data_IF_013685583433
#
_entry.id   IF_013685583433
#
_cell.length_a   1.000
_cell.length_b   1.000
_cell.length_c   1.000
_cell.angle_alpha   90.00
_cell.angle_beta   90.00
_cell.angle_gamma   90.00
#
_symmetry.space_group_name_H-M   'P 1'
#
loop_
_entity.id
_entity.type
_entity.pdbx_description
1 polymer ?
#
# COMPACT_ATOMS: atom_id res chain seq x y z
N UNK A 1 -8.14 -5.78 7.90
CA UNK A 1 -6.71 -6.12 8.03
C UNK A 1 -6.11 -7.23 7.45
N UNK A 2 -6.99 -8.51 8.06
CA UNK A 2 -6.27 -9.86 7.34
C UNK A 2 -6.10 -9.60 5.41
N UNK A 3 -7.13 -9.02 5.06
CA UNK A 3 -7.61 -8.44 3.26
C UNK A 3 -6.21 -7.74 3.37
N UNK A 4 -5.60 -6.72 3.77
CA UNK A 4 -4.77 -5.79 3.72
C UNK A 4 -3.52 -6.31 3.73
N UNK A 5 -2.70 -7.15 4.10
CA UNK A 5 -1.74 -8.01 4.54
C UNK A 5 -2.19 -9.07 3.57
N UNK A 6 -2.46 -9.63 3.23
CA UNK A 6 -2.65 -10.87 2.03
C UNK A 6 -2.65 -10.48 1.07
N UNK A 7 -3.77 -9.25 0.30
CA UNK A 7 -3.32 -8.42 -1.05
C UNK A 7 -1.88 -7.66 -1.73
N UNK A 8 -1.66 -6.84 -0.24
CA UNK A 8 -0.01 -5.85 -0.12
C UNK A 8 1.29 -7.35 -0.17
N UNK A 9 1.22 -8.34 0.31
CA UNK A 9 2.00 -9.51 0.27
C UNK A 9 2.00 -9.87 -0.90
N UNK A 10 1.07 -10.26 -1.43
CA UNK A 10 0.78 -10.93 -3.14
C UNK A 10 1.16 -10.11 -3.95
N UNK A 11 0.83 -8.67 -3.60
CA UNK A 11 1.58 -7.67 -5.03
C UNK A 11 3.15 -7.66 -4.76
N UNK A 12 3.68 -7.43 -3.66
CA UNK A 12 4.61 -7.46 -3.15
C UNK A 12 5.17 -8.35 -4.13
N UNK A 13 4.80 -9.45 -3.71
CA UNK A 13 5.85 -10.90 -4.51
C UNK A 13 5.58 -10.59 -6.04
N UNK A 14 4.46 -10.40 -6.72
CA UNK A 14 4.34 -10.19 -8.19
C UNK A 14 5.62 -9.24 -8.56
N UNK A 15 5.27 -8.04 -8.00
CA UNK A 15 5.73 -6.84 -8.33
C UNK A 15 7.75 -6.83 -8.13
N UNK A 16 8.19 -7.66 -6.87
CA UNK A 16 9.41 -7.84 -6.72
C UNK A 16 9.94 -9.11 -7.63
N UNK A 17 9.08 -9.96 -7.89
CA UNK A 17 9.76 -11.03 -8.48
C UNK A 17 9.54 -10.87 -9.73
N UNK A 18 8.86 -9.91 -10.61
CA UNK A 18 8.60 -9.16 -11.96
C UNK A 18 9.76 -8.30 -11.88
N UNK A 19 10.86 -7.50 -10.41
CA UNK A 19 11.88 -6.78 -10.90
C UNK A 19 11.47 -5.62 -10.87
N UNK A 20 10.48 -5.20 -10.66
CA UNK A 20 10.02 -3.89 -10.72
C UNK A 20 10.54 -2.70 -9.33
N UNK A 21 10.33 -3.36 -8.44
CA UNK A 21 11.39 -2.75 -7.44
C UNK A 21 12.40 -4.06 -6.65
N UNK A 22 12.98 -3.49 -5.45
CA UNK A 22 13.31 -4.80 -4.64
C UNK A 22 13.24 -3.65 -2.83
N UNK A 23 13.29 -4.56 -2.22
CA UNK A 23 13.68 -4.03 -0.67
C UNK A 23 15.26 -4.16 -0.19
N UNK A 24 16.34 -3.55 -0.40
CA UNK A 24 17.34 -3.77 0.26
C UNK A 24 17.29 -3.96 1.46
N UNK A 25 16.56 -3.50 2.38
CA UNK A 25 16.73 -2.61 3.81
C UNK A 25 15.37 -3.49 4.18
N UNK A 26 15.52 -5.03 4.48
CA UNK A 26 14.21 -6.06 5.31
C UNK A 26 14.50 -7.02 6.19
N UNK A 27 13.75 -7.58 6.85
CA UNK A 27 13.58 -8.09 7.56
C UNK A 27 13.62 -9.88 6.92
N UNK A 28 15.24 -10.60 7.40
CA UNK A 28 14.84 -11.81 7.56
C UNK A 28 15.31 -12.26 5.47
N UNK A 29 16.05 -11.42 5.07
CA UNK A 29 16.65 -10.98 3.25
C UNK A 29 16.93 -12.63 2.82
N UNK A 30 16.98 -13.41 3.41
CA UNK A 30 17.87 -14.88 3.15
C UNK A 30 16.42 -15.82 3.01
N UNK A 31 15.08 -15.24 3.24
CA UNK A 31 13.75 -16.08 3.02
C UNK A 31 12.93 -14.92 2.32
N UNK A 32 13.20 -14.29 2.66
CA UNK A 32 11.83 -13.16 2.08
C UNK A 32 12.66 -12.29 0.85
N UNK A 33 11.89 -12.26 -0.44
CA UNK A 33 12.71 -11.11 -1.01
C UNK A 33 11.70 -9.52 -0.54
N UNK A 34 10.92 -9.82 -0.33
CA UNK A 34 9.80 -8.66 0.36
C UNK A 34 10.00 -7.98 1.38
N UNK A 35 9.35 -7.18 2.07
CA UNK A 35 9.78 -6.91 3.41
C UNK A 35 8.28 -6.87 3.90
N UNK A 36 8.45 -7.94 4.82
CA UNK A 36 7.66 -9.01 5.41
C UNK A 36 6.96 -7.84 6.94
N UNK A 37 7.74 -6.99 7.25
CA UNK A 37 7.46 -5.99 8.65
C UNK A 37 6.41 -4.62 7.57
N UNK A 38 7.06 -4.48 6.80
CA UNK A 38 5.61 -3.54 5.86
C UNK A 38 4.30 -3.93 5.41
N UNK A 39 4.22 -5.70 4.53
CA UNK A 39 3.38 -6.14 4.76
C UNK A 39 2.24 -6.27 6.23
N UNK A 40 2.99 -6.86 6.53
CA UNK A 40 2.57 -7.49 8.03
C UNK A 40 2.02 -6.69 9.18
N UNK A 41 2.97 -5.38 9.56
CA UNK A 41 2.64 -4.37 10.22
C UNK A 41 2.07 -2.98 10.04
N UNK A 42 3.29 -2.40 8.82
CA UNK A 42 2.75 -1.09 8.63
C UNK A 42 1.87 -0.96 7.30
N UNK A 43 1.07 -1.72 6.60
CA UNK A 43 0.30 -1.53 6.06
C UNK A 43 -0.96 -2.07 6.78
N UNK A 44 -1.16 -3.41 7.37
CA UNK A 44 -2.46 -3.22 8.17
C UNK A 44 -2.79 -1.78 9.26
N UNK A 45 -1.99 -2.00 9.91
CA UNK A 45 -1.77 -0.19 10.80
C UNK A 45 -2.11 0.79 9.88
N UNK A 46 -1.52 1.10 8.96
CA UNK A 46 -2.04 2.14 8.00
C UNK A 46 -3.32 1.98 8.11
N UNK A 47 -3.70 0.84 7.01
CA UNK A 47 -5.11 0.35 6.53
C UNK A 47 -6.06 0.79 8.02
N UNK A 48 -6.01 0.25 8.98
CA UNK A 48 -6.75 0.48 9.91
C UNK A 48 -7.05 2.16 10.35
N UNK A 49 -6.09 2.77 10.11
CA UNK A 49 -6.22 4.32 10.42
C UNK A 49 -6.43 5.14 9.53
N UNK A 50 -6.64 4.50 7.87
CA UNK A 50 -7.11 5.09 7.04
C UNK A 50 -8.76 4.86 7.03
N UNK A 51 -9.15 3.66 7.29
CA UNK A 51 -10.38 3.09 7.40
C UNK A 51 -11.19 4.07 8.68
N UNK A 52 -10.86 3.82 10.19
CA UNK A 52 -11.37 4.73 10.70
C UNK A 52 -11.83 6.03 10.57
N UNK A 53 -10.95 6.81 9.49
CA UNK A 53 -11.23 8.25 9.22
C UNK A 53 -12.39 8.50 7.46
N UNK A 54 -12.11 7.29 6.97
CA UNK A 54 -12.89 7.20 5.49
C UNK A 54 -14.21 6.89 6.13
N UNK A 55 -14.12 6.14 7.34
CA UNK A 55 -15.90 5.76 7.91
C UNK A 55 -16.89 7.41 8.33
N UNK A 56 -15.61 8.24 8.87
CA UNK A 56 -16.66 9.58 9.31
C UNK A 56 -16.91 10.61 8.33
N UNK A 57 -16.26 10.32 6.50
CA UNK A 57 -16.65 11.17 5.78
C UNK A 57 -17.53 10.85 4.81
N UNK A 58 -18.54 11.83 4.38
CA UNK A 58 -19.22 11.72 3.24
C UNK A 58 -18.58 10.98 1.89
N UNK A 59 -19.14 10.59 0.98
CA UNK A 59 -18.61 9.78 -0.56
C UNK A 59 -17.85 10.78 -0.88
N UNK A 60 -18.09 12.72 -1.03
CA UNK A 60 -16.89 13.09 -1.89
C UNK A 60 -15.61 13.17 -1.43
N UNK A 61 -15.94 13.52 0.05
CA UNK A 61 -14.44 13.62 1.14
C UNK A 61 -13.96 12.34 1.33
N UNK A 62 -14.64 11.31 1.38
CA UNK A 62 -13.54 10.17 1.28
C UNK A 62 -12.97 9.71 -0.26
N UNK A 63 -13.72 9.99 -0.96
CA UNK A 63 -12.87 9.78 -2.38
C UNK A 63 -11.60 11.33 -2.65
N UNK A 64 -11.96 12.28 -2.24
CA UNK A 64 -11.05 13.03 -2.12
C UNK A 64 -9.37 12.93 -1.23
N UNK A 65 -9.86 11.97 -0.07
CA UNK A 65 -9.25 11.49 1.07
C UNK A 65 -7.74 10.19 0.27
N UNK A 66 -8.76 9.74 -0.23
CA UNK A 66 -8.60 8.80 -1.25
C UNK A 66 -7.40 8.68 -1.81
N UNK A 67 -7.46 10.07 -2.84
CA UNK A 67 -6.76 10.61 -3.90
C UNK A 67 -5.90 11.64 -2.96
N UNK A 68 -5.70 12.02 -1.88
CA UNK A 68 -4.83 12.65 -1.56
C UNK A 68 -3.41 11.89 -0.92
N UNK A 69 -4.04 10.95 -0.23
CA UNK A 69 -3.27 10.04 0.45
C UNK A 69 -2.53 9.14 -0.72
N UNK A 70 -3.31 8.51 -1.91
CA UNK A 70 -2.56 7.94 -3.06
C UNK A 70 -1.15 8.86 -3.86
N UNK A 71 -1.37 10.40 -4.12
CA UNK A 71 -0.79 11.00 -4.35
C UNK A 71 0.49 11.34 -3.11
N UNK A 72 0.33 11.66 -2.00
CA UNK A 72 1.10 11.70 -0.73
C UNK A 72 2.26 10.33 -0.73
N UNK A 73 1.68 9.28 -1.11
CA UNK A 73 2.48 8.22 -1.09
C UNK A 73 3.42 8.05 -2.55
N UNK A 74 3.20 8.54 -3.63
CA UNK A 74 4.01 9.04 -4.63
C UNK A 74 5.30 10.30 -4.29
N UNK A 75 4.69 11.04 -3.66
CA UNK A 75 5.76 11.94 -3.06
C UNK A 75 6.63 11.30 -2.31
N UNK A 76 6.26 10.41 -1.24
CA UNK A 76 7.33 10.00 -0.20
C UNK A 76 7.90 8.51 -1.04
N UNK A 77 7.53 8.15 -2.02
CA UNK A 77 8.38 7.40 -2.72
C UNK A 77 9.73 7.66 -2.21
N UNK A 78 10.17 8.73 -3.52
CA UNK A 78 11.59 8.91 -3.43
C UNK A 78 12.04 9.44 -2.65
N UNK A 79 11.61 9.64 -1.12
CA UNK A 79 12.15 9.89 -0.11
C UNK A 79 12.90 8.43 0.86
N UNK A 80 12.09 7.48 0.22
CA UNK A 80 12.01 6.11 0.82
C UNK A 80 13.73 5.50 -0.21
N UNK A 81 13.22 5.68 -1.32
CA UNK A 81 14.66 5.14 -2.24
C UNK A 81 15.77 5.84 -1.73
N UNK A 82 15.58 6.94 -1.50
CA UNK A 82 16.80 7.81 -1.21
C UNK A 82 17.54 7.08 0.53
N UNK A 83 16.42 6.93 1.25
CA UNK A 83 16.45 6.21 2.59
C UNK A 83 17.26 4.69 2.32
N UNK A 84 17.37 3.99 1.06
CA UNK A 84 17.29 2.57 1.03
C UNK A 84 16.07 2.02 0.90
N UNK A 85 15.26 1.94 1.62
CA UNK A 85 14.16 1.03 1.91
C UNK A 85 13.55 0.37 0.91
N UNK A 86 13.23 1.01 -0.38
CA UNK A 86 13.30 0.28 -1.21
C UNK A 86 13.93 0.68 -2.53
N UNK A 87 14.39 0.14 -3.56
CA UNK A 87 14.91 0.57 -4.70
C UNK A 87 13.74 0.41 -6.22
N UNK A 88 13.31 0.88 -6.74
CA UNK A 88 12.17 0.82 -8.01
C UNK A 88 13.45 0.81 -9.47
N UNK A 89 13.03 -0.05 -10.82
CA UNK A 89 13.79 0.18 -12.02
C UNK A 89 13.69 1.74 -12.41
N UNK A 90 14.52 1.57 -13.32
CA UNK A 90 14.84 2.71 -13.83
C UNK A 90 13.77 3.13 -14.69
N UNK A 91 12.93 3.01 -15.14
CA UNK A 91 11.43 2.78 -15.88
C UNK A 91 10.48 2.75 -15.28
N UNK A 92 10.47 2.55 -13.92
CA UNK A 92 9.25 2.68 -12.90
C UNK A 92 8.84 4.17 -13.23
N UNK A 93 7.83 4.37 -13.04
CA UNK A 93 7.07 6.00 -12.90
C UNK A 93 5.94 5.77 -11.79
N UNK A 94 6.36 6.99 -11.07
CA UNK A 94 5.42 7.27 -10.01
C UNK A 94 4.37 7.33 -9.86
N UNK A 95 3.44 7.23 -11.38
CA UNK A 95 2.13 7.42 -11.25
C UNK A 95 2.00 5.90 -11.15
N UNK A 96 2.55 5.04 -11.20
CA UNK A 96 2.28 3.67 -10.78
C UNK A 96 1.68 3.57 -9.57
N UNK A 97 2.43 4.22 -8.49
CA UNK A 97 2.33 4.01 -6.83
C UNK A 97 1.37 4.85 -7.10
N UNK A 98 0.62 6.11 -7.58
CA UNK A 98 -0.99 6.86 -7.13
C UNK A 98 -1.94 5.84 -7.32
N UNK A 99 -1.32 5.11 -8.83
CA UNK A 99 -2.70 4.22 -9.01
C UNK A 99 -2.56 2.71 -7.93
N UNK A 100 -1.86 2.40 -7.79
CA UNK A 100 -1.68 1.02 -6.77
C UNK A 100 -2.26 1.31 -5.25
N UNK A 101 -2.01 2.76 -4.91
CA UNK A 101 -2.15 3.10 -3.36
C UNK A 101 -4.17 3.51 -3.74
N UNK A 102 -4.29 4.03 -4.46
CA UNK A 102 -5.60 4.14 -5.15
C UNK A 102 -7.01 3.31 -5.08
N UNK A 103 -6.15 2.12 -6.19
CA UNK A 103 -6.52 0.94 -5.91
C UNK A 103 -6.81 0.03 -4.70
N UNK A 104 -5.75 -0.14 -3.93
CA UNK A 104 -5.91 -0.47 -2.73
C UNK A 104 -6.42 0.07 -1.72
N UNK A 105 -6.31 1.20 -1.66
CA UNK A 105 -7.47 1.73 -0.35
C UNK A 105 -8.73 1.91 -1.38
N UNK A 106 -9.18 2.29 -2.21
CA UNK A 106 -10.49 1.64 -2.66
C UNK A 106 -10.94 0.64 -2.51
N UNK A 107 -10.38 -0.62 -2.81
CA UNK A 107 -11.05 -1.84 -2.49
C UNK A 107 -11.27 -2.45 -1.02
N UNK A 108 -9.91 -2.03 -0.09
CA UNK A 108 -10.11 -1.81 0.92
C UNK A 108 -11.63 -1.34 1.46
N UNK A 109 -11.67 -0.19 1.36
CA UNK A 109 -13.16 0.37 1.44
C UNK A 109 -14.22 -0.14 0.94
N UNK A 110 -14.29 -0.72 -0.08
CA UNK A 110 -15.41 -1.20 -0.74
C UNK A 110 -15.60 -2.47 -0.48
N UNK A 111 -14.51 -3.33 0.72
CA UNK A 111 -14.88 -4.66 1.05
C UNK A 111 -14.84 -4.21 2.51
N UNK A 112 -14.90 -3.33 3.53
CA UNK A 112 -14.38 -3.31 4.32
C UNK A 112 -16.44 -2.78 4.83
N UNK A 113 -17.21 -2.04 3.53
CA UNK A 113 -18.36 -1.67 3.79
C UNK A 113 -18.85 -2.76 3.37
N UNK A 114 -18.67 -4.13 2.69
CA UNK A 114 -19.47 -4.52 2.31
C UNK A 114 -19.79 -5.57 3.58
N UNK A 115 -18.18 -5.83 4.24
CA UNK A 115 -18.53 -6.82 5.48
C UNK A 115 -19.27 -6.34 6.73
N UNK A 116 -19.75 -4.76 7.13
CA UNK A 116 -19.95 -4.13 7.85
C UNK A 116 -21.96 -4.11 7.52
N UNK A 117 -21.97 -3.84 6.04
CA UNK A 117 -23.58 -4.22 5.41
C UNK A 117 -23.93 -5.69 6.11
N UNK A 118 -23.15 -6.94 6.01
CA UNK A 118 -23.56 -8.05 6.48
C UNK A 118 -23.64 -8.41 8.18
N UNK A 119 -22.84 -7.58 8.92
CA UNK A 119 -22.97 -7.57 10.12
C UNK A 119 -23.99 -7.05 10.65
#
# INVERSE_FOLDING_TARGET
MLLASLAGTYLDLILVNGGFYSFPVRPFPGVFDINVAYTLILLPFFTAWFLFWAERMPALGRAAFITVLSLAMALAEPLSEKAGWFGHREDWRHLYTVFGYFGFLWLMWTFHRWLRFRA
#
